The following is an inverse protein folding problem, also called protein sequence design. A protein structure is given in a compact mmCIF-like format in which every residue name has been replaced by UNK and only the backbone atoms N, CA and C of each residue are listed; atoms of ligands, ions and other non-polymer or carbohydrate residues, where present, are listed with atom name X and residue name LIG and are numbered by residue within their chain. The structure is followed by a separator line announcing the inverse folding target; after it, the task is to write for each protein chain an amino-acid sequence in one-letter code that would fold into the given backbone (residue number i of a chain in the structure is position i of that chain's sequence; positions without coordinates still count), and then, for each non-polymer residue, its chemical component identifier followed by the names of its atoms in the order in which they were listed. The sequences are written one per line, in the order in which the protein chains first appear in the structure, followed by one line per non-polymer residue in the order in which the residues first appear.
data_IF_479919507308
#
_entry.id   IF_479919507308
#
_cell.length_a   1.000
_cell.length_b   1.000
_cell.length_c   1.000
_cell.angle_alpha   90.00
_cell.angle_beta   90.00
_cell.angle_gamma   90.00
#
_symmetry.space_group_name_H-M   'P 1'
#
loop_
_entity.id
_entity.type
_entity.pdbx_description
1 polymer ?
#
# COMPACT_ATOMS: atom_id res chain seq x y z
N UNK A 1 18.62 -5.06 -47.25
CA UNK A 1 19.07 -5.00 -46.15
C UNK A 1 19.21 -3.69 -45.22
N UNK A 2 18.34 -3.09 -44.84
CA UNK A 2 17.91 -2.28 -44.30
C UNK A 2 17.19 -1.89 -43.14
N UNK A 3 16.24 -2.68 -42.94
CA UNK A 3 14.90 -2.73 -41.97
C UNK A 3 15.41 -3.57 -40.82
N UNK A 4 16.50 -4.63 -40.63
CA UNK A 4 17.09 -5.51 -39.75
C UNK A 4 17.19 -5.05 -37.99
N UNK A 5 17.77 -3.98 -38.87
CA UNK A 5 18.55 -2.89 -37.86
C UNK A 5 18.19 -1.96 -36.73
N UNK A 6 16.96 -1.86 -37.14
CA UNK A 6 16.25 -1.38 -36.19
C UNK A 6 15.08 -1.88 -35.33
N UNK A 7 14.85 -3.16 -35.18
CA UNK A 7 13.95 -3.92 -34.58
C UNK A 7 15.32 -4.15 -33.29
N UNK A 8 16.29 -4.37 -32.90
CA UNK A 8 17.46 -4.93 -32.21
C UNK A 8 17.40 -3.72 -30.85
N UNK A 9 17.62 -2.20 -31.27
CA UNK A 9 17.72 -0.90 -30.80
C UNK A 9 16.43 -0.86 -29.58
N UNK A 10 15.79 -1.73 -30.06
CA UNK A 10 14.57 -1.57 -28.66
C UNK A 10 14.07 -1.82 -27.50
N UNK A 11 15.22 -3.00 -27.41
CA UNK A 11 14.72 -4.16 -26.63
C UNK A 11 15.67 -3.86 -25.19
N UNK A 12 17.20 -3.42 -25.69
CA UNK A 12 18.29 -2.96 -24.51
C UNK A 12 18.23 -2.01 -23.43
N UNK A 13 16.78 -1.16 -23.44
CA UNK A 13 16.64 -0.19 -22.38
C UNK A 13 15.44 -0.64 -21.49
N UNK A 14 15.16 -1.93 -21.37
CA UNK A 14 14.38 -2.43 -20.59
C UNK A 14 14.93 -3.12 -18.93
N UNK A 15 16.64 -3.44 -19.66
CA UNK A 15 17.36 -3.84 -18.46
C UNK A 15 17.74 -3.22 -17.30
N UNK A 16 17.61 -1.89 -16.87
CA UNK A 16 18.50 -0.74 -16.16
C UNK A 16 17.63 -0.35 -14.91
N UNK A 17 16.32 -1.13 -14.89
CA UNK A 17 15.72 -0.29 -13.35
C UNK A 17 16.51 -1.93 -12.42
N UNK A 18 17.46 -1.59 -12.00
CA UNK A 18 18.07 -2.15 -11.30
C UNK A 18 17.93 -1.39 -9.43
N UNK A 19 16.53 -1.94 -9.00
CA UNK A 19 16.23 -1.33 -7.66
C UNK A 19 16.61 -1.61 -6.92
N UNK A 20 18.18 -0.64 -5.88
CA UNK A 20 18.41 -1.24 -5.52
C UNK A 20 17.88 -1.77 -3.79
N UNK A 21 17.94 -2.69 -3.05
CA UNK A 21 17.17 -3.35 -2.28
C UNK A 21 17.31 -2.38 -1.22
N UNK A 22 16.16 -1.85 -0.19
CA UNK A 22 16.59 -1.20 0.43
C UNK A 22 16.91 -1.54 1.84
N UNK A 23 18.03 -1.36 2.74
CA UNK A 23 18.24 -1.65 3.80
C UNK A 23 17.49 -1.98 4.93
N UNK A 24 18.14 -3.25 5.46
CA UNK A 24 16.84 -3.74 6.20
C UNK A 24 16.50 -3.32 7.39
N UNK A 25 15.17 -3.65 7.37
CA UNK A 25 14.01 -2.33 8.66
C UNK A 25 15.05 -2.78 9.91
N UNK A 26 15.57 -1.57 10.73
CA UNK A 26 15.95 -1.61 11.84
C UNK A 26 14.97 -3.09 12.92
N UNK A 27 15.61 -3.35 13.96
CA UNK A 27 15.34 -4.15 14.77
C UNK A 27 13.76 -3.81 15.13
N UNK A 28 12.80 -4.07 15.77
CA UNK A 28 11.55 -3.77 16.53
C UNK A 28 11.96 -2.98 18.06
N UNK A 29 12.78 -3.34 18.21
CA UNK A 29 13.45 -3.00 19.45
C UNK A 29 14.30 -1.78 19.34
N UNK A 30 14.55 -0.86 18.37
CA UNK A 30 15.31 0.11 18.07
C UNK A 30 13.78 1.11 17.51
N UNK A 31 12.80 0.79 17.45
CA UNK A 31 12.05 1.68 17.33
C UNK A 31 11.26 3.08 18.18
N UNK A 32 11.25 3.88 18.03
CA UNK A 32 10.97 5.06 18.94
C UNK A 32 10.09 4.46 19.90
N UNK A 33 10.19 4.49 21.03
CA UNK A 33 9.24 3.76 22.17
C UNK A 33 7.59 4.58 21.97
N UNK A 34 6.15 3.99 21.64
CA UNK A 34 5.29 4.97 21.40
C UNK A 34 4.66 5.78 20.97
N UNK A 35 4.95 4.87 19.31
CA UNK A 35 4.38 5.25 18.11
C UNK A 35 3.83 4.22 17.47
N UNK A 36 3.55 2.59 17.94
CA UNK A 36 3.16 1.45 17.20
C UNK A 36 3.67 0.33 18.49
N UNK A 37 2.03 -0.40 19.16
CA UNK A 37 2.58 -1.23 20.40
C UNK A 37 3.33 -2.70 19.28
N UNK A 38 4.24 -2.99 20.37
CA UNK A 38 5.14 -4.08 20.02
C UNK A 38 4.11 -5.37 19.23
N UNK A 39 2.79 -5.67 19.59
CA UNK A 39 1.91 -6.69 19.08
C UNK A 39 1.71 -6.09 17.51
N UNK A 40 1.55 -5.36 16.92
CA UNK A 40 0.77 -4.86 15.95
C UNK A 40 1.91 -5.52 14.86
N UNK A 41 1.33 -5.82 13.86
CA UNK A 41 2.11 -6.81 12.75
C UNK A 41 1.39 -6.13 11.59
N UNK A 42 1.82 -5.48 10.47
CA UNK A 42 1.05 -4.82 9.40
C UNK A 42 0.92 -6.87 8.45
N UNK A 43 -0.15 -6.44 8.10
CA UNK A 43 -0.89 -7.91 7.00
C UNK A 43 0.53 -7.77 5.76
N UNK A 44 0.25 -8.89 5.27
CA UNK A 44 1.20 -9.37 3.94
C UNK A 44 0.43 -10.03 3.06
N UNK A 45 0.58 -9.50 2.05
CA UNK A 45 -0.32 -9.96 0.77
C UNK A 45 0.30 -9.09 -0.63
N UNK A 46 -0.18 -8.97 -1.66
CA UNK A 46 0.17 -8.79 -3.00
C UNK A 46 -1.59 -8.58 -3.74
N UNK A 47 -1.85 -7.21 -4.49
CA UNK A 47 -2.83 -7.00 -4.88
C UNK A 47 -3.76 -5.82 -4.33
N UNK A 48 -4.90 -6.56 -4.57
CA UNK A 48 -5.67 -5.57 -3.96
C UNK A 48 -6.23 -5.25 -2.85
N UNK A 49 -6.75 -7.33 -1.87
CA UNK A 49 -6.85 -7.47 -1.16
C UNK A 49 -5.60 -7.32 0.28
N UNK A 50 -4.11 -7.28 0.03
CA UNK A 50 -2.98 -6.77 0.61
C UNK A 50 -3.35 -4.97 0.75
N UNK A 51 -3.25 -4.41 -0.36
CA UNK A 51 -3.82 -2.93 -0.47
C UNK A 51 -4.69 -2.68 0.68
N UNK A 52 -6.00 -3.27 0.92
CA UNK A 52 -7.14 -3.31 1.34
C UNK A 52 -6.71 -3.19 3.00
N UNK A 53 -6.36 -4.92 3.22
CA UNK A 53 -6.21 -5.07 4.47
C UNK A 53 -4.97 -4.26 5.42
N UNK A 54 -3.70 -4.02 4.50
CA UNK A 54 -2.98 -3.15 5.26
C UNK A 54 -3.51 -1.51 5.63
N UNK A 55 -3.90 -0.96 4.66
CA UNK A 55 -4.69 0.32 5.34
C UNK A 55 -5.40 0.02 6.23
N UNK A 56 -6.30 -0.57 6.29
CA UNK A 56 -7.06 -1.08 7.36
C UNK A 56 -6.62 -0.93 8.42
N UNK A 57 -5.52 -1.93 9.05
CA UNK A 57 -4.60 -2.08 9.73
C UNK A 57 -3.91 -0.79 10.46
N UNK A 58 -3.33 0.02 8.97
CA UNK A 58 -2.97 1.13 9.62
C UNK A 58 -4.11 2.00 10.04
N UNK A 59 -5.19 2.05 10.15
CA UNK A 59 -6.21 3.00 10.82
C UNK A 59 -6.82 2.30 12.14
N UNK A 60 -6.66 1.00 12.43
CA UNK A 60 -6.90 0.51 13.15
C UNK A 60 -5.94 0.70 14.43
N UNK A 61 -4.78 0.77 14.09
CA UNK A 61 -3.28 1.05 14.55
C UNK A 61 -3.42 2.22 15.21
N UNK A 62 -3.86 3.58 14.36
CA UNK A 62 -4.22 4.91 14.75
C UNK A 62 -5.19 5.20 15.84
N UNK A 63 -6.25 4.14 15.53
CA UNK A 63 -7.54 4.66 16.21
C UNK A 63 -6.67 3.98 18.02
N UNK A 64 -6.61 2.73 17.97
CA UNK A 64 -5.59 2.51 19.36
C UNK A 64 -4.61 3.22 19.88
N UNK A 65 -3.66 3.97 19.05
CA UNK A 65 -2.92 4.70 19.37
C UNK A 65 -3.20 6.15 19.74
N UNK A 66 -4.29 6.54 19.44
CA UNK A 66 -5.03 8.04 19.37
C UNK A 66 -4.52 9.14 18.37
N UNK A 67 -3.93 8.28 17.57
CA UNK A 67 -3.27 9.17 15.96
C UNK A 67 -4.27 10.07 15.20
N UNK A 68 -5.68 8.81 15.47
CA UNK A 68 -7.06 9.34 14.68
C UNK A 68 -7.88 9.33 15.91
N UNK A 69 -9.42 9.71 15.51
CA UNK A 69 -10.69 9.95 16.16
C UNK A 69 -11.42 8.77 15.79
N UNK A 70 -12.78 8.22 16.30
CA UNK A 70 -13.58 7.53 15.83
C UNK A 70 -14.28 7.70 14.95
N UNK A 71 -14.53 8.93 14.56
CA UNK A 71 -15.43 9.39 13.79
C UNK A 71 -14.42 9.63 12.53
N UNK A 72 -13.59 9.76 12.44
CA UNK A 72 -12.28 9.58 11.21
C UNK A 72 -12.14 8.04 11.34
N UNK A 73 -12.00 7.59 11.82
CA UNK A 73 -11.56 6.02 11.40
C UNK A 73 -13.04 5.20 10.98
N UNK A 74 -14.14 5.69 11.55
CA UNK A 74 -15.32 4.70 10.69
C UNK A 74 -15.45 5.73 9.44
N UNK A 75 -15.53 6.60 9.18
CA UNK A 75 -15.13 7.37 7.95
C UNK A 75 -14.52 6.55 6.52
N UNK A 76 -13.48 6.31 7.23
CA UNK A 76 -12.27 5.46 6.33
C UNK A 76 -12.60 4.06 6.19
N UNK A 77 -12.53 3.18 7.09
CA UNK A 77 -13.29 1.81 6.83
C UNK A 77 -14.41 1.88 6.05
N UNK A 78 -15.40 2.92 5.87
CA UNK A 78 -16.58 2.62 5.34
C UNK A 78 -15.93 2.99 3.62
N UNK A 79 -15.35 3.95 3.30
CA UNK A 79 -14.19 3.66 1.65
C UNK A 79 -13.79 2.71 2.00
N UNK A 80 -12.58 2.22 2.78
CA UNK A 80 -11.93 0.75 2.47
C UNK A 80 -12.70 -0.06 2.44
N UNK A 81 -13.69 -0.52 2.68
CA UNK A 81 -15.27 -1.52 2.62
C UNK A 81 -15.98 -1.57 1.27
N UNK A 82 -15.76 -0.39 0.50
CA UNK A 82 -16.26 -0.89 -1.18
C UNK A 82 -14.96 -0.61 -1.32
N UNK A 83 -13.84 -0.15 -1.24
CA UNK A 83 -12.48 -0.79 -2.23
C UNK A 83 -12.70 -2.44 -1.98
N UNK A 84 -12.76 -3.23 -0.68
CA UNK A 84 -12.69 -4.51 -0.50
C UNK A 84 -13.81 -4.99 -1.28
N UNK A 85 -15.15 -4.22 -1.39
CA UNK A 85 -15.91 -5.00 -2.35
C UNK A 85 -15.72 -5.05 -3.70
N UNK A 86 -15.12 -4.13 -4.21
CA UNK A 86 -14.90 -3.82 -5.63
C UNK A 86 -13.46 -4.62 -5.87
N UNK A 87 -12.48 -5.11 -5.19
CA UNK A 87 -11.48 -6.41 -5.01
C UNK A 87 -12.64 -7.56 -5.04
N UNK A 88 -13.20 -7.87 -4.31
CA UNK A 88 -13.93 -9.54 -3.88
C UNK A 88 -14.67 -9.62 -5.47
N UNK A 89 -14.90 -8.40 -6.00
CA UNK A 89 -15.88 -8.67 -7.32
C UNK A 89 -14.90 -8.93 -8.12
N UNK A 90 -13.21 -8.64 -8.11
CA UNK A 90 -12.45 -9.22 -9.39
C UNK A 90 -12.07 -7.62 -10.44
N UNK A 91 -12.80 -6.40 -9.69
CA UNK A 91 -12.15 -5.14 -9.99
C UNK A 91 -10.81 -4.81 -9.37
N UNK A 92 -9.62 -5.19 -9.77
CA UNK A 92 -8.70 -5.09 -8.49
C UNK A 92 -8.16 -3.96 -8.96
N UNK A 93 -7.95 -2.97 -10.26
CA UNK A 93 -7.56 -1.47 -10.82
C UNK A 93 -8.93 -0.78 -9.96
N UNK A 94 -9.84 -0.92 -9.93
CA UNK A 94 -11.03 0.18 -9.24
C UNK A 94 -10.61 -0.13 -7.67
N UNK A 95 -10.58 -1.34 -6.77
CA UNK A 95 -9.82 -0.94 -5.88
C UNK A 95 -8.56 -0.37 -5.18
N UNK A 96 -7.86 -0.74 -5.98
CA UNK A 96 -6.75 -0.30 -5.52
C UNK A 96 -6.55 1.30 -5.93
N UNK A 97 -7.29 1.95 -7.53
CA UNK A 97 -7.78 3.44 -6.87
C UNK A 97 -8.56 3.72 -6.27
N UNK A 98 -9.66 3.31 -5.84
CA UNK A 98 -10.65 4.15 -4.32
C UNK A 98 -9.62 3.76 -3.33
N UNK A 99 -8.80 3.45 -2.79
CA UNK A 99 -7.69 3.16 -1.53
C UNK A 99 -6.70 4.23 -1.51
N UNK A 100 -5.82 4.66 -2.98
CA UNK A 100 -5.03 5.67 -3.10
C UNK A 100 -6.33 6.73 -2.60
N UNK A 101 -7.30 6.89 -3.54
CA UNK A 101 -8.25 7.86 -3.17
C UNK A 101 -8.69 8.44 -1.77
N UNK A 102 -8.91 7.48 -0.99
CA UNK A 102 -9.56 7.60 0.77
C UNK A 102 -8.04 8.01 0.70
N UNK A 103 -6.99 7.56 0.53
CA UNK A 103 -5.43 7.48 1.50
C UNK A 103 -5.62 8.97 1.68
N UNK A 104 -5.27 9.82 -0.08
CA UNK A 104 -5.20 11.23 -0.26
C UNK A 104 -6.20 12.11 0.65
N UNK A 105 -7.76 11.71 0.33
CA UNK A 105 -8.73 12.24 1.25
C UNK A 105 -8.08 12.32 2.59
N UNK A 106 -7.74 11.61 3.36
CA UNK A 106 -7.51 11.43 4.93
C UNK A 106 -5.95 11.97 5.13
N UNK A 107 -5.28 12.47 4.18
CA UNK A 107 -3.78 12.12 4.61
C UNK A 107 -2.69 11.79 4.90
N UNK A 108 -3.22 10.67 4.17
CA UNK A 108 -1.95 9.17 3.91
C UNK A 108 -1.26 9.15 2.81
N UNK A 109 0.24 9.41 2.63
CA UNK A 109 0.67 8.96 1.56
C UNK A 109 0.99 8.27 1.18
#
# INVERSE_FOLDING_TARGET
MRVAFFAAALGLSLAACQTAAPPPAPSPEQAPTGVTPNTFRMPTGSGCAGEVDRFQAVMDNDLQTGHTTKGVHSRVSAEIDTARKSCAAGNEAGATSQIRATRTKFGYP
#
